data_IF_756788199898
#
_entry.id   IF_756788199898
#
_cell.length_a   1.000
_cell.length_b   1.000
_cell.length_c   1.000
_cell.angle_alpha   90.00
_cell.angle_beta   90.00
_cell.angle_gamma   90.00
#
_symmetry.space_group_name_H-M   'P 1'
#
loop_
_entity.id
_entity.type
_entity.pdbx_description
1 polymer ?
#
# COMPACT_ATOMS: atom_id res chain seq x y z
N UNK A 1 -13.14 -6.87 -34.23
CA UNK A 1 -13.65 -6.43 -32.87
C UNK A 1 -13.06 -5.07 -33.07
N UNK A 2 -14.09 -4.48 -32.60
CA UNK A 2 -13.83 -2.77 -32.34
C UNK A 2 -13.54 -2.34 -31.26
N UNK A 3 -12.05 -2.05 -30.95
CA UNK A 3 -11.53 -1.62 -29.54
C UNK A 3 -12.44 -0.12 -29.30
N UNK A 4 -13.01 -0.55 -28.65
CA UNK A 4 -14.24 0.42 -28.36
C UNK A 4 -13.32 1.44 -27.03
N UNK A 5 -13.00 2.74 -27.66
CA UNK A 5 -12.14 3.73 -27.13
C UNK A 5 -13.22 3.73 -25.56
N UNK A 6 -12.36 3.74 -24.26
CA UNK A 6 -12.44 3.51 -23.26
C UNK A 6 -12.82 5.37 -22.93
N UNK A 7 -14.02 5.42 -22.23
CA UNK A 7 -13.92 7.29 -21.90
C UNK A 7 -13.92 6.98 -20.33
N UNK A 8 -13.88 8.78 -19.71
CA UNK A 8 -14.04 8.82 -18.71
C UNK A 8 -15.49 8.54 -17.68
N UNK A 9 -15.66 7.37 -16.67
CA UNK A 9 -17.10 7.33 -16.05
C UNK A 9 -16.88 5.98 -17.10
N UNK A 10 -16.76 5.32 -17.79
CA UNK A 10 -17.12 3.61 -18.36
C UNK A 10 -17.37 2.50 -17.60
N UNK A 11 -18.18 2.47 -16.57
CA UNK A 11 -18.12 1.56 -15.48
C UNK A 11 -17.93 0.34 -16.46
N UNK A 12 -18.61 -0.05 -17.18
CA UNK A 12 -18.32 -1.37 -17.93
C UNK A 12 -17.58 -1.78 -18.99
N UNK A 13 -16.37 -0.85 -19.39
CA UNK A 13 -15.71 -1.26 -19.84
C UNK A 13 -14.12 -1.16 -19.49
N UNK A 14 -14.63 -0.38 -18.14
CA UNK A 14 -13.18 -0.21 -17.17
C UNK A 14 -13.47 -1.98 -15.90
N UNK A 15 -14.78 -2.49 -15.97
CA UNK A 15 -14.45 -3.58 -15.20
C UNK A 15 -13.28 -4.37 -14.93
N UNK A 16 -13.05 -5.48 -15.96
CA UNK A 16 -12.19 -6.01 -16.59
C UNK A 16 -10.59 -5.87 -15.51
N UNK A 17 -10.29 -4.62 -16.28
CA UNK A 17 -9.04 -3.52 -15.37
C UNK A 17 -9.04 -3.81 -14.16
N UNK A 18 -10.22 -3.33 -13.69
CA UNK A 18 -10.76 -3.05 -12.08
C UNK A 18 -10.53 -3.80 -11.63
N UNK A 19 -10.86 -5.44 -12.06
CA UNK A 19 -10.81 -6.61 -11.76
C UNK A 19 -10.21 -7.13 -11.38
N UNK A 20 -8.79 -6.96 -11.84
CA UNK A 20 -7.54 -7.61 -12.43
C UNK A 20 -6.52 -6.82 -10.97
N UNK A 21 -7.22 -5.67 -11.06
CA UNK A 21 -6.11 -4.66 -9.80
C UNK A 21 -7.08 -5.02 -8.51
N UNK A 22 -8.04 -4.54 -8.34
CA UNK A 22 -8.62 -5.30 -7.00
C UNK A 22 -8.18 -6.47 -6.69
N UNK A 23 -7.85 -7.38 -7.34
CA UNK A 23 -7.50 -8.70 -6.60
C UNK A 23 -5.76 -8.60 -7.12
N UNK A 24 -4.86 -7.83 -7.44
CA UNK A 24 -3.50 -7.94 -7.30
C UNK A 24 -3.51 -7.17 -6.19
N UNK A 25 -4.20 -6.04 -5.62
CA UNK A 25 -3.85 -5.16 -4.54
C UNK A 25 -4.09 -6.32 -3.10
N UNK A 26 -5.30 -6.31 -3.62
CA UNK A 26 -5.53 -7.60 -2.24
C UNK A 26 -4.84 -8.57 -2.46
N UNK A 27 -4.19 -9.11 -3.40
CA UNK A 27 -3.22 -10.50 -3.20
C UNK A 27 -1.71 -9.65 -2.39
N UNK A 28 -1.51 -8.08 -2.62
CA UNK A 28 -0.33 -7.68 -2.31
C UNK A 28 -0.49 -7.03 -0.44
N UNK A 29 -1.99 -6.73 -0.60
CA UNK A 29 -1.80 -5.97 0.64
C UNK A 29 -1.75 -7.66 2.13
N UNK A 30 -2.31 -8.92 1.68
CA UNK A 30 -2.80 -9.89 2.44
C UNK A 30 -0.49 -10.39 2.16
N UNK A 31 0.13 -10.02 1.20
CA UNK A 31 1.35 -10.42 1.75
C UNK A 31 2.20 -9.63 2.72
N UNK A 32 1.70 -7.80 2.73
CA UNK A 32 2.34 -7.17 3.18
C UNK A 32 2.04 -6.91 4.80
N UNK A 33 1.40 -7.85 5.53
CA UNK A 33 0.85 -8.17 6.69
C UNK A 33 0.89 -7.27 7.86
N UNK A 34 0.38 -6.17 7.11
CA UNK A 34 -0.49 -4.82 7.59
C UNK A 34 1.50 -3.76 7.46
N UNK A 35 2.26 -3.90 6.72
CA UNK A 35 3.01 -3.20 6.15
C UNK A 35 2.40 -2.01 5.29
N UNK A 36 3.08 -1.56 4.07
CA UNK A 36 2.98 -0.58 3.21
C UNK A 36 3.23 -1.13 1.76
N UNK A 37 2.72 -0.63 0.68
CA UNK A 37 2.85 -1.72 -0.84
C UNK A 37 3.15 -0.50 -1.76
N UNK A 38 4.37 -0.51 -2.47
CA UNK A 38 4.52 0.07 -3.63
C UNK A 38 4.01 -0.20 -4.70
N UNK A 39 3.02 0.23 -5.71
CA UNK A 39 2.99 -0.04 -7.31
C UNK A 39 3.21 0.50 -8.21
N UNK A 40 4.29 0.25 -8.97
CA UNK A 40 5.05 0.57 -10.23
C UNK A 40 4.28 0.35 -11.15
N UNK A 41 3.70 1.34 -12.06
CA UNK A 41 2.86 1.01 -13.13
C UNK A 41 2.64 2.11 -14.05
N UNK A 42 1.82 2.68 -15.24
CA UNK A 42 1.82 2.94 -15.59
C UNK A 42 0.03 3.90 -15.35
N UNK A 43 0.31 5.43 -16.20
CA UNK A 43 -0.74 6.54 -15.85
C UNK A 43 -1.76 5.76 -15.71
N UNK A 44 -2.45 4.97 -16.57
CA UNK A 44 -3.82 3.99 -16.32
C UNK A 44 -3.81 3.28 -14.95
N UNK A 45 -2.58 2.89 -14.01
CA UNK A 45 -2.53 2.08 -12.50
C UNK A 45 -2.94 3.12 -11.62
N UNK A 46 -2.39 4.42 -11.57
CA UNK A 46 -2.95 5.42 -10.73
C UNK A 46 -4.62 5.47 -10.65
N UNK A 47 -5.12 5.33 -11.91
CA UNK A 47 -6.49 5.31 -12.53
C UNK A 47 -7.15 3.89 -11.51
N UNK A 48 -6.68 2.65 -12.10
CA UNK A 48 -7.46 1.79 -11.49
C UNK A 48 -6.94 1.23 -10.28
N UNK A 49 -5.94 1.57 -9.53
CA UNK A 49 -5.78 1.76 -8.23
C UNK A 49 -6.75 2.57 -7.43
N UNK A 50 -7.00 3.75 -7.65
CA UNK A 50 -7.57 4.84 -6.48
C UNK A 50 -9.37 4.24 -6.82
N UNK A 51 -9.51 3.80 -8.04
CA UNK A 51 -11.22 3.24 -8.29
C UNK A 51 -11.50 1.75 -7.56
N UNK A 52 -10.26 1.13 -6.94
CA UNK A 52 -10.38 0.07 -6.81
C UNK A 52 -10.42 0.29 -5.33
N UNK A 53 -10.00 1.02 -4.32
CA UNK A 53 -9.51 1.69 -3.27
C UNK A 53 -10.77 2.30 -2.87
N UNK A 54 -10.66 3.24 -3.39
CA UNK A 54 -11.20 4.70 -3.03
C UNK A 54 -12.76 5.22 -4.14
N UNK A 55 -13.21 3.74 -4.62
CA UNK A 55 -14.11 4.45 -5.82
C UNK A 55 -15.63 5.77 -5.29
N UNK A 56 -15.62 6.01 -4.02
CA UNK A 56 -16.27 7.39 -3.75
C UNK A 56 -15.32 8.26 -3.79
N UNK A 57 -14.56 8.50 -3.91
CA UNK A 57 -13.49 9.53 -4.07
C UNK A 57 -12.81 9.76 -5.28
N UNK A 58 -12.40 8.88 -5.99
CA UNK A 58 -12.21 8.93 -6.91
C UNK A 58 -12.84 9.27 -8.72
N UNK A 59 -12.97 10.32 -9.18
CA UNK A 59 -13.53 11.36 -9.68
C UNK A 59 -13.77 11.07 -11.23
N UNK A 60 -14.73 10.72 -11.60
CA UNK A 60 -14.75 10.36 -12.76
C UNK A 60 -13.58 10.99 -14.07
N UNK A 61 -13.63 12.15 -14.19
CA UNK A 61 -12.65 13.29 -14.94
C UNK A 61 -11.11 12.21 -14.51
N UNK A 62 -11.09 11.97 -13.60
CA UNK A 62 -9.57 11.05 -13.68
C UNK A 62 -9.56 9.34 -14.28
N UNK A 63 -10.59 9.17 -14.97
CA UNK A 63 -10.74 8.52 -15.06
C UNK A 63 -9.89 7.66 -16.43
N UNK A 64 -9.34 7.18 -16.97
CA UNK A 64 -8.94 6.50 -18.07
C UNK A 64 -9.54 6.95 -19.04
N UNK A 65 -9.17 7.90 -20.28
CA UNK A 65 -7.91 8.13 -20.89
C UNK A 65 -7.33 9.06 -20.47
N UNK A 66 -7.48 9.56 -19.27
CA UNK A 66 -6.60 10.83 -18.47
C UNK A 66 -5.48 10.09 -17.79
N UNK A 67 -4.63 10.86 -17.65
CA UNK A 67 -2.83 10.60 -17.81
C UNK A 67 -2.54 11.67 -16.64
N UNK A 68 -2.12 11.00 -15.08
CA UNK A 68 -1.22 11.38 -14.55
C UNK A 68 0.37 12.14 -15.37
N UNK A 69 0.89 13.20 -15.08
CA UNK A 69 2.08 13.31 -15.08
C UNK A 69 3.08 12.21 -15.30
N UNK A 70 4.19 12.32 -16.29
CA UNK A 70 5.32 11.30 -15.52
C UNK A 70 5.72 11.71 -14.29
N UNK A 71 6.57 10.52 -13.59
CA UNK A 71 6.76 10.28 -12.29
C UNK A 71 6.13 10.47 -11.44
N UNK A 72 4.70 10.69 -11.75
CA UNK A 72 3.83 11.21 -10.19
C UNK A 72 3.97 10.11 -9.39
N UNK A 73 3.32 10.46 -8.23
CA UNK A 73 2.81 9.69 -7.18
C UNK A 73 0.88 9.74 -6.64
N UNK A 74 0.66 8.88 -6.94
CA UNK A 74 -0.39 8.39 -5.92
C UNK A 74 -0.56 7.88 -4.34
N UNK A 75 -0.99 8.28 -3.23
CA UNK A 75 -0.71 8.11 -2.30
C UNK A 75 -2.31 7.37 -1.50
N UNK A 76 -2.69 6.57 -1.49
CA UNK A 76 -3.70 6.04 -0.34
C UNK A 76 -3.42 5.94 0.81
N UNK A 77 -4.20 5.84 1.91
CA UNK A 77 -3.86 5.54 2.99
C UNK A 77 -5.14 4.56 3.92
N UNK A 78 -4.78 3.48 4.61
CA UNK A 78 -5.76 2.99 5.22
C UNK A 78 -6.20 3.43 6.37
N UNK A 79 -7.69 3.29 6.37
CA UNK A 79 -8.42 4.37 7.64
C UNK A 79 -8.73 3.26 8.29
N UNK A 80 -8.81 3.95 9.70
CA UNK A 80 -9.02 2.75 11.16
C UNK A 80 -10.52 1.72 11.01
N UNK A 81 -11.39 2.07 10.17
CA UNK A 81 -12.55 1.51 10.17
C UNK A 81 -12.44 0.52 9.11
N UNK A 82 -11.49 0.01 8.47
CA UNK A 82 -10.99 -0.63 7.34
C UNK A 82 -11.36 -0.40 6.06
N UNK A 83 -11.53 0.95 5.60
CA UNK A 83 -11.76 1.88 4.48
C UNK A 83 -10.43 2.38 3.84
N UNK A 84 -10.48 3.10 2.63
CA UNK A 84 -9.36 3.87 2.43
C UNK A 84 -9.36 5.02 1.70
N UNK A 85 -8.70 5.85 1.46
CA UNK A 85 -8.84 7.39 1.45
C UNK A 85 -7.51 8.03 0.38
N UNK A 86 -8.05 8.32 -0.26
CA UNK A 86 -6.55 8.94 -1.47
C UNK A 86 -6.25 10.58 -1.01
N UNK A 87 -5.30 10.57 -0.41
CA UNK A 87 -4.35 11.33 0.32
C UNK A 87 -3.88 12.48 -0.65
N UNK A 88 -3.00 12.07 -1.80
CA UNK A 88 -2.73 12.44 -3.27
C UNK A 88 -2.79 11.59 -4.51
N UNK A 89 -3.63 12.55 -5.63
CA UNK A 89 -3.74 11.81 -6.83
C UNK A 89 -2.51 12.10 -7.50
N UNK A 90 -1.59 11.97 -8.58
CA UNK A 90 -0.94 12.08 -9.58
C UNK A 90 0.11 13.30 -9.35
N UNK A 91 0.34 13.55 -8.24
CA UNK A 91 0.76 14.62 -7.54
C UNK A 91 2.58 14.42 -8.16
N UNK A 92 3.45 15.65 -8.94
CA UNK A 92 4.71 15.10 -9.15
C UNK A 92 5.76 14.90 -7.84
N UNK A 93 6.41 14.24 -8.31
CA UNK A 93 7.26 13.99 -7.72
C UNK A 93 8.34 14.55 -6.50
N UNK A 94 8.67 15.65 -7.30
CA UNK A 94 9.31 16.60 -6.49
C UNK A 94 8.22 17.32 -5.29
N UNK A 95 6.84 17.27 -5.98
CA UNK A 95 6.09 17.88 -4.89
C UNK A 95 5.30 16.99 -3.42
N UNK A 96 5.47 15.97 -4.26
CA UNK A 96 5.30 14.34 -2.81
C UNK A 96 6.69 14.55 -2.00
N UNK A 97 8.45 14.87 -2.82
CA UNK A 97 9.24 15.03 -1.67
C UNK A 97 9.39 15.99 -1.14
N UNK A 98 8.17 17.22 -1.38
CA UNK A 98 8.02 18.24 -0.20
C UNK A 98 7.41 17.89 0.39
N UNK A 99 5.86 17.28 0.13
CA UNK A 99 5.07 16.86 1.13
C UNK A 99 5.75 15.52 2.18
N UNK A 100 6.37 14.98 2.22
CA UNK A 100 7.45 14.11 2.62
C UNK A 100 7.93 14.39 3.61
N UNK A 101 8.78 15.83 3.22
CA UNK A 101 9.86 16.56 4.05
C UNK A 101 8.84 16.97 5.13
N UNK A 102 7.56 17.67 5.15
CA UNK A 102 6.89 18.00 6.03
C UNK A 102 6.03 17.31 6.74
N UNK A 103 5.17 15.75 6.50
CA UNK A 103 5.07 14.51 7.10
C UNK A 103 6.11 13.69 7.57
N UNK A 104 7.59 14.21 7.57
CA UNK A 104 8.74 13.38 8.27
C UNK A 104 8.91 14.45 9.39
N UNK A 105 8.87 15.51 8.91
CA UNK A 105 8.42 16.58 10.40
C UNK A 105 7.48 16.57 11.12
N UNK A 106 6.40 15.58 10.86
CA UNK A 106 5.61 15.34 12.07
C UNK A 106 5.95 14.49 13.09
N UNK A 107 5.76 15.32 14.23
CA UNK A 107 5.92 14.44 15.99
C UNK A 107 5.77 13.10 15.86
N UNK A 108 4.14 13.03 15.67
CA UNK A 108 3.97 11.78 15.69
C UNK A 108 4.07 10.54 15.10
N UNK A 109 4.54 11.05 13.37
CA UNK A 109 5.04 10.18 12.68
C UNK A 109 6.16 9.31 12.79
N UNK A 110 7.37 10.08 13.04
CA UNK A 110 8.52 9.79 13.94
C UNK A 110 8.34 8.96 15.16
N UNK A 111 7.35 9.28 16.03
CA UNK A 111 6.72 8.44 17.44
C UNK A 111 6.47 6.92 16.98
N UNK A 112 6.09 7.08 16.00
CA UNK A 112 5.21 5.60 15.36
C UNK A 112 6.57 4.92 14.42
N UNK A 113 7.26 5.15 13.75
CA UNK A 113 7.98 4.63 13.67
C UNK A 113 9.22 4.20 14.72
N UNK A 114 9.53 5.30 15.56
CA UNK A 114 10.13 4.78 16.85
C UNK A 114 9.43 3.50 17.17
N UNK A 115 8.46 3.77 17.93
CA UNK A 115 7.34 2.11 18.47
C UNK A 115 7.79 1.10 16.98
N UNK A 116 7.62 1.49 15.62
CA UNK A 116 7.33 0.30 14.78
C UNK A 116 8.58 -0.60 15.50
N UNK A 117 9.53 -0.17 15.13
CA UNK A 117 11.20 -0.27 15.09
C UNK A 117 11.64 -1.01 16.74
N UNK A 118 10.84 -0.56 17.61
CA UNK A 118 11.11 -0.99 19.01
C UNK A 118 10.49 -2.59 18.87
N UNK A 119 9.32 -2.40 18.52
CA UNK A 119 8.34 -3.73 18.61
C UNK A 119 8.95 -4.84 17.13
N UNK A 120 9.61 -4.07 16.40
CA UNK A 120 10.55 -5.44 15.30
C UNK A 120 11.52 -6.27 16.35
N UNK A 121 12.35 -5.50 17.35
CA UNK A 121 13.25 -5.67 17.91
C UNK A 121 13.11 -6.51 18.90
N UNK A 122 11.62 -6.56 19.66
CA UNK A 122 11.50 -7.22 20.52
C UNK A 122 11.13 -8.35 19.94
N UNK A 123 10.03 -8.48 18.94
CA UNK A 123 9.41 -9.65 18.13
C UNK A 123 10.71 -10.78 18.63
N UNK A 124 11.67 -9.66 17.90
CA UNK A 124 13.24 -10.28 17.18
C UNK A 124 13.95 -10.87 17.99
N UNK A 125 13.74 -10.57 19.14
CA UNK A 125 14.55 -11.11 20.64
C UNK A 125 13.61 -12.19 21.48
N UNK A 126 12.09 -11.76 21.34
CA UNK A 126 11.42 -13.31 21.86
C UNK A 126 11.35 -14.41 20.64
N UNK A 127 11.80 -14.34 19.65
CA UNK A 127 11.92 -15.02 18.78
C UNK A 127 13.08 -16.03 18.57
N UNK A 128 14.61 -15.38 19.04
CA UNK A 128 15.69 -15.93 19.48
C UNK A 128 15.78 -16.62 20.65
N UNK A 129 15.08 -15.87 21.88
CA UNK A 129 15.34 -16.56 23.50
C UNK A 129 14.34 -17.85 23.27
N UNK A 130 13.01 -17.98 22.43
CA UNK A 130 12.31 -18.92 22.65
C UNK A 130 13.06 -20.06 21.55
N UNK A 131 14.33 -19.60 20.61
CA UNK A 131 14.98 -20.85 19.75
C UNK A 131 16.01 -21.10 21.19
N UNK A 132 16.64 -20.39 22.02
CA UNK A 132 17.79 -21.05 23.01
C UNK A 132 16.78 -21.72 24.18
N UNK A 133 15.55 -22.26 24.24
CA UNK A 133 14.66 -22.61 25.04
C UNK A 133 14.62 -24.24 24.96
N UNK A 134 14.67 -24.35 23.50
CA UNK A 134 14.45 -25.84 23.07
C UNK A 134 15.21 -27.06 23.04
N UNK A 135 16.68 -25.92 23.10
CA UNK A 135 18.31 -27.14 22.73
C UNK A 135 18.46 -27.54 24.50
N UNK A 136 17.53 -27.81 25.30
CA UNK A 136 18.01 -28.24 26.60
C UNK A 136 18.21 -29.78 26.16
N UNK A 137 19.21 -30.14 26.21
CA UNK A 137 19.26 -31.83 25.99
C UNK A 137 19.40 -32.59 27.49
N UNK A 138 18.33 -33.54 27.00
CA UNK A 138 17.94 -34.40 28.44
C UNK A 138 19.01 -34.83 28.60
N UNK A 139 19.40 -34.70 30.19
CA UNK A 139 20.76 -35.31 30.50
C UNK A 139 20.04 -37.01 30.92
N UNK A 140 20.67 -37.91 29.95
CA UNK A 140 20.44 -39.25 30.40
C UNK A 140 21.21 -39.55 31.96
N UNK A 141 20.73 -39.91 33.09
CA UNK A 141 21.52 -40.06 34.13
C UNK A 141 22.44 -41.40 34.12
N UNK A 142 23.47 -41.77 34.76
CA UNK A 142 24.53 -42.76 34.39
C UNK A 142 23.32 -44.25 35.56
N UNK A 143 23.49 -44.91 35.16
CA UNK A 143 22.96 -46.15 36.05
C UNK A 143 24.77 -46.78 35.72
#
# INVERSE_FOLDING_TARGET
ESFSRMWPGDRLGRKKALDRHHAAIKSALAAARGGSVLIVGHAATHDFVADSLCPDQHQAEHHTPFCVPHTSVTEILEQGDGGWRIEAFGIDGKEWLEHLEHVGENPNLQELYARQQRLGELVFQVEQGMKCKEAAPVSSAPA
#
